data_IF_184893363689
#
_entry.id   IF_184893363689
#
_cell.length_a   1.000
_cell.length_b   1.000
_cell.length_c   1.000
_cell.angle_alpha   90.00
_cell.angle_beta   90.00
_cell.angle_gamma   90.00
#
_symmetry.space_group_name_H-M   'P 1'
#
loop_
_entity.id
_entity.type
_entity.pdbx_description
1 polymer ?
#
# COMPACT_ATOMS: atom_id res chain seq x y z
N UNK A 1 -2.42 2.78 10.79
CA UNK A 1 -1.99 3.78 9.96
C UNK A 1 -2.82 3.30 8.55
N UNK A 2 -3.03 3.94 7.62
CA UNK A 2 -2.88 3.68 6.01
C UNK A 2 -1.68 4.21 5.18
N UNK A 3 -1.29 3.20 4.28
CA UNK A 3 -0.43 3.75 3.17
C UNK A 3 -1.11 3.36 2.18
N UNK A 4 -0.37 4.14 0.86
CA UNK A 4 -0.25 3.79 -0.44
C UNK A 4 0.35 3.86 -1.31
N UNK A 5 0.74 3.86 -2.81
CA UNK A 5 2.04 4.16 -3.36
C UNK A 5 2.53 5.56 -3.33
N UNK A 6 1.47 6.26 -4.16
CA UNK A 6 1.19 7.66 -4.14
C UNK A 6 1.72 7.90 -5.65
N UNK A 7 1.88 9.32 -5.76
CA UNK A 7 1.92 9.81 -7.00
C UNK A 7 0.34 9.65 -7.76
N UNK A 8 0.62 8.88 -8.56
CA UNK A 8 -0.96 8.43 -10.00
C UNK A 8 -1.67 8.45 -9.07
N UNK A 9 -1.45 7.61 -7.67
CA UNK A 9 -2.56 7.23 -6.79
C UNK A 9 -2.45 7.25 -5.68
N UNK A 10 -2.88 8.49 -5.48
CA UNK A 10 -3.08 9.54 -3.94
C UNK A 10 -4.14 9.53 -3.36
N UNK A 11 -4.11 8.72 -2.02
CA UNK A 11 -5.58 9.45 -1.52
C UNK A 11 -5.49 10.25 -0.13
N UNK A 12 -6.49 11.04 -0.16
CA UNK A 12 -6.08 12.82 0.79
C UNK A 12 -5.96 11.66 2.57
N UNK A 13 -6.89 10.64 2.77
CA UNK A 13 -6.64 9.68 3.96
C UNK A 13 -5.10 8.93 3.94
N UNK A 14 -4.43 8.50 3.16
CA UNK A 14 -3.12 7.61 2.94
C UNK A 14 -1.96 8.20 2.75
N UNK A 15 -0.97 7.58 3.81
CA UNK A 15 0.76 8.59 3.79
C UNK A 15 1.22 7.55 2.21
N UNK A 16 1.98 8.11 1.54
CA UNK A 16 2.86 7.72 0.69
C UNK A 16 3.73 7.19 0.73
N UNK A 17 4.08 5.47 0.34
CA UNK A 17 5.36 5.31 0.36
C UNK A 17 6.07 4.95 -0.50
N UNK A 18 6.05 5.29 -2.07
CA UNK A 18 6.63 5.03 -2.62
C UNK A 18 6.09 4.64 -4.07
N UNK A 19 6.87 4.02 -5.05
CA UNK A 19 6.53 3.28 -6.07
C UNK A 19 7.16 1.99 -6.37
N UNK A 20 7.37 0.91 -6.25
CA UNK A 20 8.14 -0.37 -6.02
C UNK A 20 8.99 -0.62 -4.78
N UNK A 21 8.83 -1.93 -4.36
CA UNK A 21 9.82 -2.27 -3.39
C UNK A 21 10.68 -1.63 -3.03
N UNK A 22 11.77 -1.31 -3.44
CA UNK A 22 12.89 -0.02 -2.82
C UNK A 22 12.50 0.47 -1.85
N UNK A 23 11.59 1.70 -2.52
CA UNK A 23 11.37 2.91 -2.65
C UNK A 23 10.46 2.90 -1.10
N UNK A 24 9.09 1.78 -1.66
CA UNK A 24 8.29 1.74 -0.69
C UNK A 24 9.13 0.98 1.08
N UNK A 25 10.08 -0.08 0.83
CA UNK A 25 11.04 -0.81 2.11
C UNK A 25 12.16 0.68 2.66
N UNK A 26 11.95 1.61 2.11
CA UNK A 26 13.25 2.22 2.74
C UNK A 26 11.88 3.04 3.58
N UNK A 27 10.85 4.27 2.88
CA UNK A 27 10.08 4.88 3.44
C UNK A 27 9.27 4.37 4.93
N UNK A 28 8.44 3.23 4.19
CA UNK A 28 7.70 2.39 5.40
C UNK A 28 8.52 2.15 6.34
N UNK A 29 10.00 1.45 5.91
CA UNK A 29 10.09 1.28 7.36
C UNK A 29 10.48 2.59 8.22
N UNK A 30 11.36 3.91 7.94
CA UNK A 30 11.39 5.15 8.42
C UNK A 30 10.18 5.25 9.28
N UNK A 31 8.54 5.21 8.42
CA UNK A 31 7.60 5.88 9.38
C UNK A 31 7.08 4.46 10.18
N UNK A 32 7.39 2.86 10.28
CA UNK A 32 7.14 2.28 11.64
C UNK A 32 8.29 3.00 12.39
N UNK A 33 9.46 3.09 12.36
CA UNK A 33 10.48 3.37 13.26
C UNK A 33 9.90 4.91 13.99
N UNK A 34 9.64 5.87 13.43
CA UNK A 34 9.34 6.68 13.89
C UNK A 34 8.06 6.77 14.73
N UNK A 35 6.93 6.25 13.80
CA UNK A 35 4.64 6.18 14.52
C UNK A 35 4.99 5.14 14.96
N UNK A 36 5.66 4.00 14.64
CA UNK A 36 5.33 2.61 15.86
C UNK A 36 3.84 2.05 15.47
N UNK A 37 3.28 2.27 14.69
CA UNK A 37 2.05 1.87 14.29
C UNK A 37 2.03 0.09 14.29
N UNK A 38 0.91 -0.07 15.37
CA UNK A 38 0.26 -1.32 15.85
C UNK A 38 -0.39 -1.97 14.55
N UNK A 39 -0.92 -1.51 13.43
CA UNK A 39 -1.47 -2.03 12.05
C UNK A 39 -0.68 -1.21 11.36
N UNK A 40 -0.74 -2.26 10.14
CA UNK A 40 -0.84 -1.04 8.58
C UNK A 40 -1.53 -1.29 7.66
N UNK A 41 -2.46 -0.56 7.04
CA UNK A 41 -3.39 -1.46 5.83
C UNK A 41 -2.77 -0.07 4.58
N UNK A 42 -2.00 -0.99 3.91
CA UNK A 42 -1.75 -0.88 2.34
C UNK A 42 -3.21 -0.66 1.59
N UNK A 43 -3.38 0.37 0.86
CA UNK A 43 -4.24 0.58 0.00
C UNK A 43 -3.72 1.20 -1.50
N UNK A 44 -4.78 0.35 -2.53
CA UNK A 44 -3.53 0.59 -3.86
C UNK A 44 -4.49 0.18 -4.78
N UNK A 45 -4.02 0.40 -6.66
CA UNK A 45 -4.73 -0.61 -7.47
C UNK A 45 -3.95 -1.20 -7.76
N UNK A 46 -4.05 -2.71 -8.61
CA UNK A 46 -3.80 -3.60 -9.14
C UNK A 46 -4.51 -3.93 -10.67
N UNK A 47 -3.35 -4.78 -11.42
CA UNK A 47 -3.71 -5.32 -12.41
C UNK A 47 -4.08 -6.79 -12.51
N UNK A 48 -5.02 -7.26 -12.59
CA UNK A 48 -5.52 -8.77 -12.28
C UNK A 48 -5.54 -9.59 -13.53
N UNK A 49 -4.35 -10.48 -12.86
CA UNK A 49 -3.82 -11.62 -13.96
C UNK A 49 -4.79 -12.89 -14.40
N UNK A 50 -6.08 -12.93 -13.59
CA UNK A 50 -7.41 -13.97 -13.88
C UNK A 50 -8.03 -13.66 -13.79
N UNK A 51 -9.22 -14.17 -12.23
CA UNK A 51 -10.61 -14.53 -12.09
C UNK A 51 -11.31 -12.62 -11.56
N UNK A 52 -10.90 -11.88 -11.53
CA UNK A 52 -11.06 -10.57 -10.59
C UNK A 52 -11.67 -9.72 -11.76
N UNK A 53 -12.11 -8.61 -12.12
CA UNK A 53 -13.14 -7.67 -12.73
C UNK A 53 -12.73 -6.45 -12.30
N UNK A 54 -12.87 -5.61 -13.16
CA UNK A 54 -12.33 -4.12 -12.98
C UNK A 54 -13.22 -4.09 -11.79
N UNK A 55 -12.67 -2.70 -11.20
CA UNK A 55 -13.83 -2.26 -9.51
C UNK A 55 -14.04 -3.66 -9.00
N UNK A 56 -13.29 -4.81 -9.29
CA UNK A 56 -13.60 -5.90 -7.73
C UNK A 56 -12.45 -5.45 -6.52
N UNK A 57 -13.24 -5.40 -5.33
CA UNK A 57 -12.33 -4.87 -3.96
C UNK A 57 -11.35 -6.20 -3.75
N UNK A 58 -10.37 -6.59 -3.65
CA UNK A 58 -9.30 -7.55 -3.34
C UNK A 58 -8.69 -6.95 -1.59
N UNK A 59 -8.86 -8.11 -0.79
CA UNK A 59 -8.00 -8.26 0.13
C UNK A 59 -6.96 -9.01 -0.04
N UNK A 60 -5.59 -8.99 1.18
CA UNK A 60 -5.59 -9.80 1.58
C UNK A 60 -4.69 -9.62 2.78
N UNK A 61 -4.49 -10.65 3.40
CA UNK A 61 -3.66 -10.73 4.49
C UNK A 61 -2.53 -11.48 4.86
N UNK A 62 -2.18 -12.22 3.87
CA UNK A 62 -0.81 -12.80 3.73
C UNK A 62 -0.19 -12.74 2.70
N UNK A 63 1.69 -12.78 2.51
CA UNK A 63 2.07 -13.28 1.33
C UNK A 63 1.39 -13.84 0.50
N UNK A 64 1.91 -14.15 -0.84
CA UNK A 64 1.28 -15.31 -1.73
C UNK A 64 2.59 -15.93 -1.87
#
# INVERSE_FOLDING_TARGET
MIVCAGRIEQFAFARPVGIGMIESAITLTQLCIEEKPEEILFVGTAGAYGKHRIFDIVSSHTAA
#
